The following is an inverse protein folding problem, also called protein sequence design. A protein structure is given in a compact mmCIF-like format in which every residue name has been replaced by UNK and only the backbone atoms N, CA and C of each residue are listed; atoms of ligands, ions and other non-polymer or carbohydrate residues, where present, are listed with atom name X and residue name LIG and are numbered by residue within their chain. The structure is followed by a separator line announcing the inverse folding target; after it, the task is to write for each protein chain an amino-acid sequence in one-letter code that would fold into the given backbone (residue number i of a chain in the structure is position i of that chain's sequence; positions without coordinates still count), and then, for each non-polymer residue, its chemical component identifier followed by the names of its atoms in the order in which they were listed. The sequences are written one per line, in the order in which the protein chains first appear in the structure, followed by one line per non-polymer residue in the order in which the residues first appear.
data_IF_485643939478
#
_entry.id   IF_485643939478
#
_cell.length_a   1.000
_cell.length_b   1.000
_cell.length_c   1.000
_cell.angle_alpha   90.00
_cell.angle_beta   90.00
_cell.angle_gamma   90.00
#
_symmetry.space_group_name_H-M   'P 1'
#
loop_
_entity.id
_entity.type
_entity.pdbx_description
1 polymer ?
#
# COMPACT_ATOMS: atom_id res chain seq x y z
N UNK A 1 -9.61 9.82 6.84
CA UNK A 1 -10.63 9.01 7.41
C UNK A 1 -11.91 9.25 6.22
N UNK A 2 -12.68 10.16 5.92
CA UNK A 2 -13.71 10.48 4.92
C UNK A 2 -13.59 9.71 4.16
N UNK A 3 -12.61 9.06 3.05
CA UNK A 3 -12.53 8.08 2.17
C UNK A 3 -12.88 6.71 2.33
N UNK A 4 -12.44 6.22 3.50
CA UNK A 4 -13.06 5.03 4.07
C UNK A 4 -14.16 4.85 5.08
N UNK A 5 -14.50 5.91 5.69
CA UNK A 5 -16.03 6.06 6.45
C UNK A 5 -16.90 5.99 4.89
N UNK A 6 -16.72 7.14 4.60
CA UNK A 6 -18.08 7.64 3.68
C UNK A 6 -18.02 6.75 2.40
N UNK A 7 -17.16 6.57 1.55
CA UNK A 7 -17.15 5.67 0.38
C UNK A 7 -17.25 4.52 0.84
N UNK A 8 -16.32 3.81 1.57
CA UNK A 8 -15.74 2.33 2.07
C UNK A 8 -16.82 1.71 2.88
N UNK A 9 -17.41 2.27 3.76
CA UNK A 9 -18.87 1.76 4.90
C UNK A 9 -20.08 2.42 4.21
N UNK A 10 -20.76 3.83 4.27
CA UNK A 10 -21.82 4.23 3.64
C UNK A 10 -22.19 4.16 1.83
N UNK A 11 -21.22 4.35 1.07
CA UNK A 11 -21.29 3.52 -0.18
C UNK A 11 -21.41 2.64 -0.49
N UNK A 12 -20.87 1.88 0.02
CA UNK A 12 -20.34 0.13 0.28
C UNK A 12 -19.51 -0.03 -0.80
N UNK A 13 -18.94 0.43 -1.40
CA UNK A 13 -17.23 0.50 -2.04
C UNK A 13 -16.77 0.06 -1.39
N UNK A 14 -15.68 -0.96 -2.41
CA UNK A 14 -14.22 -2.14 -1.85
C UNK A 14 -13.84 -0.95 -2.04
N UNK A 15 -13.12 0.02 -1.09
CA UNK A 15 -11.40 0.98 -1.45
C UNK A 15 -10.30 0.28 -1.56
N UNK A 16 -10.08 -0.83 -1.72
CA UNK A 16 -9.19 -1.73 -1.45
C UNK A 16 -8.57 -2.13 -2.90
N UNK A 17 -8.24 -2.85 -3.17
CA UNK A 17 -7.00 -3.50 -4.88
C UNK A 17 -7.97 -4.55 -5.26
N UNK A 18 -8.80 -5.38 -4.60
CA UNK A 18 -9.92 -6.04 -4.57
C UNK A 18 -10.88 -5.56 -5.58
N UNK A 19 -11.40 -4.19 -4.76
CA UNK A 19 -12.54 -3.54 -5.29
C UNK A 19 -12.10 -2.31 -6.84
N UNK A 20 -10.69 -2.52 -7.06
CA UNK A 20 -10.12 -1.37 -7.87
C UNK A 20 -9.72 -2.48 -9.34
N UNK A 21 -9.81 -4.14 -9.12
CA UNK A 21 -10.05 -5.04 -9.72
C UNK A 21 -11.30 -5.47 -10.27
N UNK A 22 -12.09 -5.50 -9.20
CA UNK A 22 -13.37 -5.96 -9.58
C UNK A 22 -13.87 -4.35 -10.73
N UNK A 23 -14.34 -3.14 -10.22
CA UNK A 23 -15.17 -2.25 -10.88
C UNK A 23 -13.77 -1.82 -12.19
N UNK A 24 -12.53 -2.55 -12.70
CA UNK A 24 -11.85 -2.77 -13.71
C UNK A 24 -12.54 -3.75 -14.46
N UNK A 25 -12.65 -4.70 -14.25
CA UNK A 25 -13.37 -6.20 -14.96
C UNK A 25 -15.05 -5.34 -15.49
N UNK A 26 -15.78 -5.11 -14.41
CA UNK A 26 -16.44 -4.21 -14.83
C UNK A 26 -16.88 -3.65 -16.23
N UNK A 27 -15.67 -2.64 -15.95
CA UNK A 27 -15.77 -1.15 -16.87
C UNK A 27 -16.27 0.04 -16.60
N UNK A 28 -16.43 -0.17 -15.34
CA UNK A 28 -17.21 0.93 -14.18
C UNK A 28 -16.10 1.80 -13.43
N UNK A 29 -16.06 3.11 -13.92
CA UNK A 29 -15.14 3.97 -13.55
C UNK A 29 -15.62 4.88 -11.87
N UNK A 30 -16.16 3.99 -10.82
CA UNK A 30 -16.74 4.57 -9.59
C UNK A 30 -15.36 5.33 -8.81
N UNK A 31 -15.94 5.48 -7.65
CA UNK A 31 -15.06 6.42 -7.07
C UNK A 31 -13.63 5.81 -6.32
N UNK A 32 -13.88 4.33 -6.48
CA UNK A 32 -12.60 3.44 -6.13
C UNK A 32 -11.85 3.17 -6.92
N UNK A 33 -12.25 3.70 -7.78
CA UNK A 33 -11.44 3.12 -9.33
C UNK A 33 -10.39 4.61 -9.52
N UNK A 34 -11.26 5.60 -9.44
CA UNK A 34 -10.86 6.96 -9.45
C UNK A 34 -9.68 7.19 -8.15
N UNK A 35 -9.87 6.80 -7.55
CA UNK A 35 -9.12 6.87 -6.01
C UNK A 35 -7.91 6.39 -6.44
N UNK A 36 -8.09 4.90 -6.41
CA UNK A 36 -6.78 4.48 -7.00
C UNK A 36 -6.00 5.24 -8.23
N UNK A 37 -6.47 5.30 -9.50
CA UNK A 37 -5.62 5.77 -10.59
C UNK A 37 -4.90 6.93 -10.02
N UNK A 38 -5.62 7.78 -9.19
CA UNK A 38 -5.24 9.08 -9.02
C UNK A 38 -4.04 8.86 -7.63
N UNK A 39 -4.64 8.35 -6.61
CA UNK A 39 -3.60 8.00 -5.58
C UNK A 39 -2.89 6.78 -5.54
N UNK A 40 -2.64 5.60 -6.55
CA UNK A 40 -2.13 4.73 -6.48
C UNK A 40 -0.71 4.61 -7.63
N UNK A 41 -1.50 5.67 -8.84
CA UNK A 41 -0.63 5.30 -9.62
C UNK A 41 0.25 7.06 -10.04
N UNK A 42 -0.80 7.93 -10.79
CA UNK A 42 -0.32 9.41 -10.82
C UNK A 42 0.33 10.55 -9.42
N UNK A 43 0.48 9.81 -8.14
CA UNK A 43 0.41 10.39 -6.98
C UNK A 43 2.01 10.25 -6.72
N UNK A 44 2.29 8.43 -6.78
CA UNK A 44 3.60 7.60 -6.84
C UNK A 44 4.35 8.16 -8.53
N UNK A 45 3.96 8.89 -8.98
CA UNK A 45 4.64 9.24 -10.37
C UNK A 45 4.85 10.64 -10.16
N UNK A 46 4.42 11.53 -9.35
CA UNK A 46 4.52 12.74 -9.04
C UNK A 46 6.01 12.82 -7.60
N UNK A 47 5.49 11.96 -6.72
CA UNK A 47 5.87 12.21 -5.47
C UNK A 47 6.67 11.46 -4.63
N UNK A 48 6.72 10.28 -5.56
CA UNK A 48 7.30 8.80 -5.22
C UNK A 48 6.68 8.19 -4.47
N UNK A 49 7.75 7.64 -3.17
CA UNK A 49 6.91 6.95 -2.13
C UNK A 49 6.32 7.49 -0.86
N UNK A 50 6.71 9.06 -1.16
CA UNK A 50 6.27 9.72 0.18
C UNK A 50 4.51 9.93 0.01
N UNK A 51 4.42 9.71 -1.18
CA UNK A 51 2.85 9.61 -1.19
C UNK A 51 2.04 8.71 -0.32
N UNK A 52 2.62 6.97 0.31
CA UNK A 52 2.03 6.10 0.58
C UNK A 52 2.11 6.35 1.76
N UNK A 53 4.29 7.33 2.55
CA UNK A 53 4.23 8.03 3.56
C UNK A 53 2.74 8.51 4.18
N UNK A 54 2.42 9.60 3.83
CA UNK A 54 1.34 10.67 3.98
C UNK A 54 -0.19 10.96 3.81
N UNK A 55 -0.46 9.87 2.75
CA UNK A 55 -1.67 9.75 1.77
C UNK A 55 -2.71 8.37 2.18
N UNK A 56 -1.90 7.57 3.06
CA UNK A 56 -2.48 6.14 3.15
C UNK A 56 -2.90 6.04 4.14
N UNK A 57 -4.57 5.49 4.40
CA UNK A 57 -5.01 5.45 5.70
C UNK A 57 -4.60 4.25 6.81
N UNK A 58 -3.98 3.49 5.94
CA UNK A 58 -3.29 2.80 6.93
C UNK A 58 -2.50 2.77 7.48
N UNK A 59 -1.28 3.40 6.60
CA UNK A 59 -0.31 4.14 6.89
C UNK A 59 -0.63 4.41 8.23
N UNK A 60 -1.14 5.64 8.12
CA UNK A 60 -2.02 6.79 9.40
C UNK A 60 -2.45 5.96 10.90
N UNK A 61 -2.77 5.05 10.33
CA UNK A 61 -3.54 3.94 11.65
C UNK A 61 -2.01 3.25 12.03
N UNK A 62 -1.17 2.87 11.68
CA UNK A 62 0.25 2.31 11.64
C UNK A 62 0.97 3.43 12.78
N UNK A 63 1.19 4.63 12.43
CA UNK A 63 1.82 5.84 12.72
C UNK A 63 1.53 5.69 14.03
N UNK A 64 0.42 5.45 14.66
CA UNK A 64 0.19 5.65 16.11
C UNK A 64 0.87 4.65 17.11
N UNK A 65 1.42 3.91 16.57
CA UNK A 65 2.36 3.14 17.06
C UNK A 65 3.83 3.36 17.68
N UNK A 66 4.62 3.42 18.38
CA UNK A 66 5.22 3.68 18.76
C UNK A 66 7.25 3.64 18.27
N UNK A 67 7.06 2.37 16.80
CA UNK A 67 8.23 2.16 16.03
C UNK A 67 8.23 3.24 15.05
N UNK A 68 8.48 4.58 15.43
CA UNK A 68 8.48 5.25 14.18
C UNK A 68 9.69 5.42 13.13
N UNK A 69 10.93 4.97 13.53
CA UNK A 69 11.88 4.76 13.33
C UNK A 69 12.42 3.43 12.82
N UNK A 70 12.63 2.82 12.18
CA UNK A 70 13.33 1.42 12.20
C UNK A 70 14.01 1.19 13.17
N UNK A 71 14.00 0.17 13.43
CA UNK A 71 15.47 -0.47 14.41
C UNK A 71 16.16 -1.53 13.61
N UNK A 72 15.68 -2.14 12.68
CA UNK A 72 16.15 -3.21 12.12
C UNK A 72 16.77 -2.85 10.34
N UNK A 73 17.38 -3.17 9.84
CA UNK A 73 17.81 -3.28 8.46
C UNK A 73 16.64 -4.10 7.91
N UNK A 74 16.54 -3.52 6.34
CA UNK A 74 15.40 -4.12 5.84
C UNK A 74 15.76 -5.62 5.12
N UNK A 75 14.48 -6.68 5.45
CA UNK A 75 15.10 -7.99 4.71
C UNK A 75 13.89 -8.15 3.63
N UNK A 76 14.92 -8.21 2.35
CA UNK A 76 14.64 -7.79 0.52
C UNK A 76 14.03 -8.86 0.27
N UNK A 77 14.11 -10.30 1.14
CA UNK A 77 13.50 -11.58 0.35
C UNK A 77 12.00 -11.41 0.95
N UNK A 78 11.67 -10.79 2.06
CA UNK A 78 10.27 -11.09 2.62
C UNK A 78 9.64 -9.89 1.73
N UNK A 79 10.13 -8.95 0.84
CA UNK A 79 9.51 -8.34 -0.10
C UNK A 79 9.15 -8.98 -0.96
N UNK A 80 9.53 -10.22 -1.25
CA UNK A 80 8.22 -10.85 -1.96
C UNK A 80 7.07 -11.12 -1.94
N UNK A 81 6.55 -11.45 -0.50
CA UNK A 81 5.85 -11.52 0.08
C UNK A 81 4.56 -10.55 -0.38
N UNK A 82 4.30 -9.23 -0.94
CA UNK A 82 3.79 -8.04 -1.34
C UNK A 82 3.30 -8.77 -2.96
N UNK A 83 4.26 -9.13 -3.68
CA UNK A 83 3.77 -9.71 -4.95
C UNK A 83 2.76 -10.73 -5.28
N UNK A 84 3.37 -11.90 -3.82
CA UNK A 84 1.76 -12.53 -3.61
C UNK A 84 1.00 -12.46 -3.84
N UNK A 85 0.78 -11.91 -2.52
CA UNK A 85 -0.57 -10.83 -2.12
C UNK A 85 -1.06 -10.21 -3.18
N UNK A 86 -0.72 -9.87 -3.96
CA UNK A 86 -0.99 -8.77 -5.38
C UNK A 86 -1.32 -9.99 -6.18
N UNK A 87 -0.93 -10.75 -6.59
CA UNK A 87 -1.20 -11.95 -7.21
C UNK A 87 -2.58 -13.16 -7.01
N UNK A 88 -2.44 -12.80 -5.75
CA UNK A 88 -3.85 -13.72 -4.42
C UNK A 88 -4.95 -13.00 -4.76
N UNK A 89 -4.88 -11.65 -4.49
CA UNK A 89 -5.51 -10.62 -4.56
C UNK A 89 -6.70 -10.77 -6.00
N UNK A 90 -5.44 -10.20 -7.05
CA UNK A 90 -5.98 -10.47 -8.79
C UNK A 90 -6.47 -11.55 -9.06
N UNK A 91 -6.35 -12.45 -8.41
CA UNK A 91 -6.32 -14.14 -9.13
C UNK A 91 -7.89 -14.82 -8.61
N UNK A 92 -8.20 -14.11 -6.64
CA UNK A 92 -9.07 -14.20 -6.10
C UNK A 92 -10.60 -13.78 -6.93
N UNK A 93 -10.19 -12.31 -7.16
CA UNK A 93 -11.26 -11.26 -7.86
C UNK A 93 -11.56 -12.08 -9.42
N UNK A 94 -10.68 -12.36 -9.58
CA UNK A 94 -10.60 -12.77 -11.45
C UNK A 94 -11.63 -14.15 -11.39
N UNK A 95 -10.74 -15.40 -10.47
CA UNK A 95 -11.99 -16.65 -9.95
C UNK A 95 -13.56 -15.78 -9.81
N UNK A 96 -13.92 -15.19 -8.89
CA UNK A 96 -14.93 -14.90 -8.51
C UNK A 96 -16.06 -14.62 -9.87
N UNK A 97 -15.29 -13.68 -10.72
CA UNK A 97 -15.91 -13.23 -11.76
C UNK A 97 -16.17 -14.12 -12.73
N UNK A 98 -15.43 -14.78 -12.84
CA UNK A 98 -15.69 -15.63 -13.89
C UNK A 98 -16.18 -16.29 -13.80
N UNK A 99 -16.95 -16.94 -12.07
CA UNK A 99 -17.77 -17.65 -11.79
C UNK A 99 -19.10 -17.61 -11.56
N UNK A 100 -19.54 -16.18 -12.32
CA UNK A 100 -20.88 -15.36 -11.68
C UNK A 100 -21.07 -15.65 -10.65
N UNK A 101 -20.77 -15.17 -9.76
CA UNK A 101 -21.41 -15.41 -8.75
C UNK A 101 -22.36 -14.20 -8.32
N UNK A 102 -23.75 -14.87 -7.81
CA UNK A 102 -24.65 -14.13 -7.36
C UNK A 102 -24.61 -12.91 -6.77
N UNK A 103 -24.59 -11.66 -6.35
CA UNK A 103 -24.29 -10.64 -5.28
C UNK A 103 -23.03 -10.36 -5.04
N UNK A 104 -22.40 -10.48 -6.29
CA UNK A 104 -21.32 -10.05 -6.28
C UNK A 104 -20.38 -8.89 -5.17
N UNK A 105 -21.62 -7.77 -5.45
CA UNK A 105 -21.31 -6.47 -4.68
C UNK A 105 -21.44 -6.95 -2.98
N UNK A 106 -22.66 -7.39 -2.39
CA UNK A 106 -22.29 -7.81 -0.93
C UNK A 106 -21.26 -8.42 -0.82
N UNK A 107 -20.48 -9.07 -1.49
CA UNK A 107 -19.17 -10.12 -1.32
C UNK A 107 -17.92 -9.15 -1.71
N UNK A 108 -18.11 -7.97 -2.00
CA UNK A 108 -16.98 -7.07 -2.18
C UNK A 108 -17.16 -6.10 -0.87
N UNK A 109 -18.25 -5.91 -0.37
CA UNK A 109 -18.31 -5.12 0.61
C UNK A 109 -17.78 -5.75 1.72
N UNK A 110 -17.89 -7.17 2.00
CA UNK A 110 -17.85 -8.01 3.17
C UNK A 110 -16.37 -8.34 3.46
N UNK A 111 -15.43 -8.37 1.78
CA UNK A 111 -13.98 -8.50 1.78
C UNK A 111 -13.43 -7.20 2.33
N UNK A 112 -13.96 -6.27 1.95
CA UNK A 112 -13.56 -4.91 2.26
C UNK A 112 -13.61 -4.55 4.01
N UNK A 113 -14.62 -5.47 4.25
CA UNK A 113 -14.30 -5.36 6.13
C UNK A 113 -13.67 -6.02 6.49
N UNK A 114 -13.45 -7.58 5.56
CA UNK A 114 -12.35 -8.43 6.48
C UNK A 114 -10.94 -8.44 5.79
N UNK A 115 -10.78 -7.49 4.71
CA UNK A 115 -9.61 -7.17 4.17
C UNK A 115 -8.79 -6.12 4.92
N UNK A 116 -9.21 -5.05 5.24
CA UNK A 116 -9.10 -4.16 6.00
C UNK A 116 -8.77 -4.68 7.61
N UNK A 117 -9.70 -5.67 8.33
CA UNK A 117 -9.11 -5.79 9.27
C UNK A 117 -8.06 -7.32 9.83
N UNK A 118 -7.86 -7.78 8.56
CA UNK A 118 -6.70 -8.35 8.17
C UNK A 118 -5.43 -7.61 8.16
N UNK A 119 -5.94 -6.64 7.05
CA UNK A 119 -4.42 -5.86 7.41
C UNK A 119 -3.96 -4.50 8.44
N UNK A 120 -5.00 -4.03 9.40
CA UNK A 120 -4.81 -3.73 10.56
C UNK A 120 -4.13 -4.47 11.70
N UNK A 121 -4.61 -5.76 11.76
CA UNK A 121 -4.04 -6.91 12.69
C UNK A 121 -2.70 -7.51 12.33
N UNK A 122 -2.50 -7.50 10.74
CA UNK A 122 -1.06 -8.41 10.09
C UNK A 122 -0.54 -6.77 10.27
N UNK A 123 -0.74 -5.82 9.79
CA UNK A 123 0.08 -4.54 10.03
C UNK A 123 0.73 -4.30 12.18
N UNK A 124 -0.23 -4.80 12.89
CA UNK A 124 0.29 -4.30 14.55
C UNK A 124 1.04 -5.31 14.56
N UNK A 125 0.81 -6.84 14.01
CA UNK A 125 1.59 -7.78 13.90
C UNK A 125 3.02 -7.71 13.78
N UNK A 126 3.37 -7.23 12.30
CA UNK A 126 4.55 -7.19 11.98
C UNK A 126 5.07 -6.09 12.37
N UNK A 127 4.50 -4.97 13.06
CA UNK A 127 5.08 -3.66 13.50
C UNK A 127 5.67 -4.01 14.65
N UNK A 128 5.16 -4.90 15.64
CA UNK A 128 5.59 -5.72 17.03
C UNK A 128 6.87 -6.54 17.09
N UNK A 129 6.88 -7.36 15.66
CA UNK A 129 8.20 -8.60 15.50
C UNK A 129 9.03 -7.46 14.84
N UNK A 130 9.34 -6.71 14.02
CA UNK A 130 10.03 -5.83 13.44
C UNK A 130 10.60 -4.90 14.19
N UNK A 131 9.62 -3.59 14.89
CA UNK A 131 9.74 -2.83 15.17
C UNK A 131 9.91 -1.59 14.74
N UNK A 132 9.03 -2.05 13.49
CA UNK A 132 8.89 -1.12 12.57
C UNK A 132 7.37 -0.67 11.93
N UNK A 133 7.01 0.51 12.31
CA UNK A 133 5.18 0.86 12.03
C UNK A 133 5.30 0.89 10.29
N UNK A 134 6.25 0.59 9.58
CA UNK A 134 5.72 0.28 8.25
C UNK A 134 6.64 -0.96 7.59
N UNK A 135 6.67 -1.65 8.64
CA UNK A 135 6.95 -2.91 8.05
C UNK A 135 5.63 -3.65 7.63
N UNK A 136 4.41 -3.73 7.66
CA UNK A 136 3.34 -3.79 6.58
C UNK A 136 3.91 -3.54 5.10
N UNK A 137 3.84 -1.86 5.20
CA UNK A 137 4.20 -1.16 3.91
C UNK A 137 5.62 -2.00 3.32
N UNK A 138 6.39 -2.38 3.64
CA UNK A 138 7.56 -3.03 3.11
C UNK A 138 7.27 -4.65 2.72
N UNK A 139 7.22 -4.99 3.63
CA UNK A 139 6.81 -6.39 3.35
C UNK A 139 5.08 -7.32 2.54
N UNK A 140 3.98 -6.72 3.12
CA UNK A 140 2.50 -7.46 2.89
C UNK A 140 1.86 -6.44 2.06
N UNK A 141 1.92 -5.20 2.22
CA UNK A 141 0.96 -4.49 1.31
C UNK A 141 1.03 -4.87 0.07
N UNK A 142 0.06 -5.05 -0.79
CA UNK A 142 0.13 -5.83 -2.10
C UNK A 142 0.29 -4.00 -3.38
N UNK A 143 -0.11 -2.74 -2.70
CA UNK A 143 -0.27 -1.69 -3.66
C UNK A 143 0.98 -1.43 -3.85
N UNK A 144 2.05 -1.99 -3.26
CA UNK A 144 2.87 -1.54 -3.20
C UNK A 144 3.99 -2.19 -4.60
N UNK A 145 3.46 -2.98 -4.99
CA UNK A 145 3.67 -4.29 -6.31
C UNK A 145 3.53 -2.56 -7.35
N UNK A 146 2.12 -1.90 -7.37
CA UNK A 146 2.30 -0.89 -8.43
C UNK A 146 3.33 0.36 -7.93
N UNK A 147 3.22 0.65 -7.06
CA UNK A 147 3.99 1.56 -6.21
C UNK A 147 5.68 1.47 -6.48
N UNK A 148 6.39 0.37 -6.91
CA UNK A 148 7.79 0.05 -6.68
C UNK A 148 8.17 0.78 -8.06
N UNK A 149 7.58 0.71 -9.32
CA UNK A 149 7.17 0.44 -10.89
C UNK A 149 7.42 1.91 -10.56
N UNK A 150 6.44 2.90 -10.15
CA UNK A 150 5.85 4.27 -10.64
C UNK A 150 6.45 5.08 -9.88
N UNK A 151 6.78 4.75 -8.37
CA UNK A 151 8.04 6.09 -7.71
C UNK A 151 9.62 6.04 -8.45
N UNK A 152 9.77 4.81 -9.11
CA UNK A 152 11.18 4.63 -10.02
C UNK A 152 10.96 6.05 -10.83
N UNK A 153 9.91 5.95 -11.68
CA UNK A 153 9.64 6.91 -12.74
C UNK A 153 9.21 8.54 -12.36
N UNK A 154 9.27 8.69 -10.82
CA UNK A 154 8.87 9.74 -9.95
C UNK A 154 9.09 11.35 -10.21
N UNK A 155 8.81 12.15 -10.75
CA UNK A 155 9.29 13.91 -10.62
C UNK A 155 10.55 14.42 -9.98
N UNK A 156 9.20 13.97 -8.58
CA UNK A 156 10.14 14.69 -7.06
C UNK A 156 10.65 13.05 -6.85
N UNK A 157 12.31 13.22 -6.87
CA UNK A 157 12.65 12.34 -5.84
C UNK A 157 13.76 12.71 -5.44
N UNK A 158 13.87 12.78 -3.90
CA UNK A 158 15.31 12.77 -3.13
C UNK A 158 16.48 12.65 -3.72
N UNK A 159 17.41 12.89 -3.90
CA UNK A 159 18.56 12.71 -4.47
C UNK A 159 19.86 12.84 -3.86
N UNK A 160 20.56 12.31 -3.42
CA UNK A 160 21.93 12.29 -3.12
C UNK A 160 22.91 12.81 -3.67
N UNK A 161 23.77 14.02 -3.52
CA UNK A 161 24.97 14.22 -4.34
C UNK A 161 25.92 13.39 -3.92
N UNK A 162 26.78 12.26 -4.31
CA UNK A 162 27.82 11.30 -3.97
C UNK A 162 28.93 12.20 -3.69
N UNK A 163 29.48 13.24 -4.09
CA UNK A 163 30.80 14.25 -3.70
C UNK A 163 30.58 15.02 -2.67
N UNK A 164 29.30 14.99 -2.11
CA UNK A 164 28.72 15.85 -0.78
C UNK A 164 28.60 14.60 0.24
N UNK A 165 28.60 13.36 -0.39
CA UNK A 165 27.54 12.31 0.68
C UNK A 165 29.25 11.78 1.69
N UNK A 166 29.01 11.86 2.98
CA UNK A 166 30.43 11.66 3.97
C UNK A 166 29.47 10.00 4.65
N UNK A 167 28.68 9.14 3.65
CA UNK A 167 28.48 8.20 4.43
C UNK A 167 27.86 8.00 5.80
N UNK A 168 26.83 8.86 6.58
CA UNK A 168 26.55 9.08 8.17
C UNK A 168 25.67 7.90 8.40
N UNK A 169 25.18 7.84 7.13
CA UNK A 169 23.91 6.71 7.58
C UNK A 169 22.66 7.29 7.71
N UNK A 170 22.61 8.65 8.28
CA UNK A 170 21.26 9.26 8.86
C UNK A 170 20.10 9.27 7.72
N UNK A 171 20.43 9.48 6.74
CA UNK A 171 19.47 9.68 5.81
C UNK A 171 18.83 7.95 5.59
N UNK A 172 19.38 6.88 5.97
CA UNK A 172 18.78 5.85 5.84
C UNK A 172 17.70 5.58 7.21
N UNK A 173 18.37 6.11 8.38
CA UNK A 173 17.96 5.78 9.69
C UNK A 173 16.87 6.58 9.61
N UNK A 174 16.28 7.77 9.12
CA UNK A 174 15.76 8.69 9.16
C UNK A 174 14.23 8.51 8.29
N UNK A 175 14.77 7.83 7.42
CA UNK A 175 13.67 7.24 6.21
C UNK A 175 12.90 6.62 6.99
N UNK A 176 11.21 6.01 6.75
CA UNK A 176 10.38 5.07 7.63
C UNK A 176 11.09 3.91 6.53
N UNK A 177 10.44 4.05 5.48
CA UNK A 177 10.63 3.06 4.26
C UNK A 177 12.28 2.02 4.01
N UNK A 178 13.14 3.03 5.02
CA UNK A 178 14.68 1.91 4.53
C UNK A 178 15.24 1.70 3.37
N UNK A 179 14.95 3.32 2.83
CA UNK A 179 15.10 3.34 1.48
C UNK A 179 16.90 4.32 1.18
N UNK A 180 17.77 3.40 0.73
CA UNK A 180 19.00 3.72 0.26
C UNK A 180 19.07 4.95 -0.31
N UNK A 181 19.19 6.09 -0.30
CA UNK A 181 19.25 7.39 -1.41
C UNK A 181 20.03 7.30 -1.98
N UNK A 182 21.40 6.80 -1.55
CA UNK A 182 22.68 6.87 -2.27
C UNK A 182 23.08 5.74 -3.15
N UNK A 183 21.89 5.34 -3.55
CA UNK A 183 21.98 4.17 -4.89
C UNK A 183 21.39 4.27 -5.93
#
# INVERSE_FOLDING_TARGET
CYMLLYLGVFSRENMQIEGFWYYLFLGTFEAATIHYAVAKIFGPLLFGRGWCGYACWTAMVLDFLPYKQPQKPRKEKLGILRYVMFLLSLALVSALFLMQVTHLEKIMFWMFLAGNAFYYLSGITLALIFKDNRAFCKYLCPVTAFLKPMSYFSLLRVHCDERKCVHCGKCLQVCPMNVEVNK
#
